data_IF_201726712236
#
_entry.id   IF_201726712236
#
_cell.length_a   1.000
_cell.length_b   1.000
_cell.length_c   1.000
_cell.angle_alpha   90.00
_cell.angle_beta   90.00
_cell.angle_gamma   90.00
#
_symmetry.space_group_name_H-M   'P 1'
#
loop_
_entity.id
_entity.type
_entity.pdbx_description
1 polymer ?
#
# COMPACT_ATOMS: atom_id res chain seq x y z
N UNK A 1 -0.06 2.67 -0.76
CA UNK A 1 1.03 2.70 0.38
C UNK A 1 1.92 3.74 -0.24
N UNK A 2 1.53 5.17 0.23
CA UNK A 2 1.94 6.60 0.13
C UNK A 2 2.39 7.09 1.45
N UNK A 3 4.06 7.83 1.85
CA UNK A 3 4.01 8.06 3.21
C UNK A 3 3.81 9.79 2.81
N UNK A 4 2.87 9.95 4.27
CA UNK A 4 2.31 11.59 4.06
C UNK A 4 0.87 11.88 3.48
N UNK A 5 0.75 10.98 2.84
CA UNK A 5 -0.81 11.09 2.10
C UNK A 5 -1.35 10.29 2.64
N UNK A 6 -0.82 8.55 2.71
CA UNK A 6 -2.44 7.70 2.91
C UNK A 6 -1.84 6.65 4.27
N UNK A 7 -1.00 6.51 4.84
CA UNK A 7 -0.20 5.57 5.76
C UNK A 7 -0.47 6.43 7.03
N UNK A 8 -1.17 7.16 8.01
CA UNK A 8 -1.44 7.51 9.33
C UNK A 8 -2.72 6.59 9.53
N UNK A 9 -2.74 6.69 10.96
CA UNK A 9 -3.66 5.80 11.86
C UNK A 9 -4.80 6.34 11.05
N UNK A 10 -5.70 7.52 10.49
CA UNK A 10 -6.68 7.48 10.75
C UNK A 10 -7.42 6.76 8.98
N UNK A 11 -6.19 6.73 8.34
CA UNK A 11 -6.33 6.20 7.08
C UNK A 11 -7.02 4.82 7.54
N UNK A 12 -5.98 3.90 8.05
CA UNK A 12 -6.04 2.67 8.80
C UNK A 12 -6.98 2.74 9.30
N UNK A 13 -7.99 3.47 10.22
CA UNK A 13 -9.59 2.85 10.71
C UNK A 13 -10.55 3.12 9.96
N UNK A 14 -10.11 4.30 8.60
CA UNK A 14 -11.51 4.13 7.57
C UNK A 14 -11.09 3.00 6.90
N UNK A 15 -10.23 2.59 6.72
CA UNK A 15 -9.67 1.77 5.59
C UNK A 15 -10.10 -0.07 5.95
N UNK A 16 -9.97 -0.26 7.51
CA UNK A 16 -10.83 -0.93 8.23
C UNK A 16 -12.33 -1.35 8.13
N UNK A 17 -12.59 0.04 8.68
CA UNK A 17 -14.25 0.30 8.72
C UNK A 17 -14.81 -0.22 7.37
N UNK A 18 -14.30 -0.14 5.92
CA UNK A 18 -14.88 0.32 4.83
C UNK A 18 -15.06 -1.55 4.69
N UNK A 19 -13.37 -2.40 4.75
CA UNK A 19 -12.93 -3.83 4.35
C UNK A 19 -14.35 -4.52 5.29
N UNK A 20 -14.91 -4.14 6.77
CA UNK A 20 -15.58 -4.79 7.27
C UNK A 20 -17.06 -4.85 7.14
N UNK A 21 -17.55 -3.65 6.73
CA UNK A 21 -18.50 -3.36 5.89
C UNK A 21 -18.82 -4.59 4.29
N UNK A 22 -18.05 -4.35 3.98
CA UNK A 22 -18.28 -5.07 2.94
C UNK A 22 -17.43 -6.25 2.90
N UNK A 23 -17.27 -7.20 3.94
CA UNK A 23 -16.41 -8.79 4.02
C UNK A 23 -15.54 -8.72 3.07
N UNK A 24 -14.63 -8.17 3.22
CA UNK A 24 -13.53 -8.24 2.21
C UNK A 24 -12.01 -7.91 2.67
N UNK A 25 -11.28 -8.22 1.62
CA UNK A 25 -9.60 -7.99 2.06
C UNK A 25 -9.00 -7.12 1.82
N UNK A 26 -7.80 -6.47 2.98
CA UNK A 26 -6.90 -5.55 2.51
C UNK A 26 -5.76 -5.90 1.52
N UNK A 27 -5.42 -5.26 0.04
CA UNK A 27 -4.73 -5.38 -0.01
C UNK A 27 -3.82 -4.38 -0.35
N UNK A 28 -2.58 -4.19 0.69
CA UNK A 28 -1.92 -3.15 0.60
C UNK A 28 -0.30 -2.91 -0.96
N UNK A 29 -0.45 -2.09 -1.35
CA UNK A 29 0.09 -1.69 -2.43
C UNK A 29 1.43 -0.55 -2.06
N UNK A 30 3.02 -0.95 -1.78
CA UNK A 30 3.76 0.26 -1.54
C UNK A 30 3.83 0.84 -2.94
N UNK A 31 4.29 2.33 -2.52
CA UNK A 31 4.43 2.95 -4.16
C UNK A 31 5.62 2.18 -4.54
N UNK A 32 5.56 1.84 -5.90
CA UNK A 32 6.23 1.52 -6.86
C UNK A 32 7.68 2.12 -7.19
N UNK A 33 7.77 3.70 -7.54
CA UNK A 33 8.91 4.03 -8.18
C UNK A 33 8.21 6.29 -7.65
N UNK A 34 9.25 6.22 -7.33
CA UNK A 34 8.64 8.26 -7.39
C UNK A 34 7.97 8.54 -8.34
N UNK A 35 6.83 9.06 -8.14
CA UNK A 35 5.73 9.90 -8.45
C UNK A 35 5.09 11.24 -8.32
N UNK A 36 5.23 12.00 -9.20
CA UNK A 36 4.95 13.28 -8.99
C UNK A 36 5.38 13.70 -7.52
N UNK A 37 6.36 13.51 -7.00
CA UNK A 37 6.57 13.90 -5.55
C UNK A 37 6.59 12.91 -4.38
N UNK A 38 6.10 12.26 -4.97
CA UNK A 38 5.49 11.08 -3.55
C UNK A 38 7.14 10.17 -3.77
N UNK A 39 7.65 10.03 -2.53
CA UNK A 39 8.32 8.92 -2.75
C UNK A 39 7.78 7.54 -2.39
N UNK A 40 8.91 6.62 -2.19
CA UNK A 40 8.49 5.30 -2.09
C UNK A 40 8.67 4.92 -0.15
N UNK A 41 7.56 4.35 0.23
CA UNK A 41 7.81 4.22 1.62
C UNK A 41 9.18 3.11 1.89
N UNK A 42 9.31 3.17 3.42
CA UNK A 42 10.50 2.52 3.49
C UNK A 42 10.13 1.01 4.01
N UNK A 43 10.80 -0.21 4.40
CA UNK A 43 10.68 -0.64 4.86
C UNK A 43 10.11 -1.16 5.87
N UNK A 44 10.32 -0.29 7.26
CA UNK A 44 10.13 0.23 8.53
C UNK A 44 8.47 0.42 7.85
N UNK A 45 8.24 1.71 7.32
CA UNK A 45 6.75 2.43 7.44
C UNK A 45 5.92 1.46 7.08
N UNK A 46 6.41 0.67 5.29
CA UNK A 46 5.06 -0.22 5.68
C UNK A 46 4.61 -1.17 6.50
N UNK A 47 5.92 -1.71 7.27
CA UNK A 47 5.74 -2.53 8.50
C UNK A 47 4.88 -1.84 9.44
N UNK A 48 4.75 -1.33 10.09
CA UNK A 48 4.09 0.01 11.07
C UNK A 48 2.82 0.24 10.50
N UNK A 49 2.77 0.39 9.30
CA UNK A 49 0.98 0.79 8.39
C UNK A 49 0.40 -0.76 8.30
N UNK A 50 1.21 -1.81 7.99
CA UNK A 50 0.28 -3.33 8.88
C UNK A 50 0.08 -3.68 9.71
N UNK A 51 1.14 -3.05 10.95
CA UNK A 51 0.88 -3.52 12.02
C UNK A 51 -0.50 -2.54 12.70
N UNK A 52 -0.86 -1.41 12.01
CA UNK A 52 -2.40 -0.24 12.48
C UNK A 52 -3.24 -1.09 11.79
N UNK A 53 -3.11 -1.65 10.81
CA UNK A 53 -4.44 -2.70 10.27
C UNK A 53 -4.92 -3.83 10.57
N UNK A 54 -3.53 -4.80 11.61
CA UNK A 54 -3.63 -5.74 11.89
C UNK A 54 -4.93 -6.46 13.09
N UNK A 55 -5.11 -5.39 13.94
CA UNK A 55 -5.86 -5.48 15.40
C UNK A 55 -7.38 -5.56 14.54
N UNK A 56 -7.39 -4.97 13.50
CA UNK A 56 -8.95 -5.10 13.12
C UNK A 56 -9.63 -7.00 12.71
N UNK A 57 -8.87 -7.64 12.75
CA UNK A 57 -9.30 -8.94 12.20
C UNK A 57 -9.82 -8.70 10.98
N UNK A 58 -9.51 -8.20 10.21
CA UNK A 58 -9.42 -8.09 8.41
C UNK A 58 -8.27 -8.61 7.52
N UNK A 59 -8.29 -9.59 6.48
CA UNK A 59 -6.85 -9.96 6.14
C UNK A 59 -6.47 -9.33 5.39
N UNK A 60 -4.92 -9.29 5.79
CA UNK A 60 -4.01 -8.13 4.84
C UNK A 60 -3.62 -8.67 4.36
N UNK A 61 -3.32 -8.55 2.90
CA UNK A 61 -2.62 -9.29 2.04
C UNK A 61 -1.19 -7.73 1.33
N UNK A 62 -0.14 -7.96 1.96
CA UNK A 62 0.79 -6.67 0.85
C UNK A 62 1.71 -7.38 -0.08
N UNK A 63 1.02 -6.82 -0.61
CA UNK A 63 1.55 -7.31 -2.56
C UNK A 63 2.72 -6.73 -2.59
N UNK A 64 3.60 -7.50 -2.53
CA UNK A 64 5.25 -7.60 -2.79
C UNK A 64 5.17 -7.48 -4.78
N UNK A 65 5.54 -6.58 -5.32
CA UNK A 65 5.62 -6.42 -6.71
C UNK A 65 6.80 -7.58 -7.66
N UNK A 66 6.38 -8.21 -7.90
CA UNK A 66 7.50 -9.09 -8.89
C UNK A 66 8.26 -8.35 -9.99
N UNK A 67 9.47 -8.11 -10.26
CA UNK A 67 9.51 -7.55 -11.82
C UNK A 67 10.10 -5.98 -11.44
N UNK A 68 10.43 -5.60 -10.26
CA UNK A 68 10.99 -4.47 -9.96
C UNK A 68 12.31 -4.33 -10.65
N UNK A 69 13.00 -5.01 -11.03
CA UNK A 69 14.43 -5.64 -11.76
C UNK A 69 13.74 -5.13 -13.32
N UNK A 70 12.90 -5.18 -14.00
CA UNK A 70 12.42 -5.09 -15.24
C UNK A 70 11.70 -4.04 -15.13
N UNK A 71 11.34 -2.63 -14.76
CA UNK A 71 10.49 -2.03 -15.01
C UNK A 71 8.92 -2.24 -14.86
N UNK A 72 8.32 -3.59 -14.75
CA UNK A 72 7.33 -3.97 -15.02
C UNK A 72 6.22 -4.23 -13.64
N UNK A 73 6.85 -3.66 -12.75
CA UNK A 73 5.96 -3.02 -11.38
C UNK A 73 4.39 -2.70 -12.17
N UNK A 74 3.08 -2.86 -11.10
CA UNK A 74 1.72 -1.95 -11.35
C UNK A 74 2.25 -0.28 -11.07
N UNK A 75 2.22 0.18 -12.21
CA UNK A 75 2.20 1.61 -12.19
C UNK A 75 3.20 2.08 -13.04
N UNK A 76 4.25 1.03 -13.50
CA UNK A 76 5.08 1.43 -14.71
C UNK A 76 5.20 1.13 -16.43
N UNK A 77 4.09 0.57 -15.80
CA UNK A 77 3.07 0.43 -17.60
C UNK A 77 3.16 1.60 -18.44
N UNK A 78 4.11 2.90 -18.41
CA UNK A 78 3.77 3.71 -19.17
C UNK A 78 4.97 3.48 -20.61
N UNK A 79 4.17 2.90 -21.14
CA UNK A 79 4.88 2.86 -22.63
C UNK A 79 6.02 3.88 -22.92
N UNK A 80 7.01 3.80 -23.41
CA UNK A 80 8.15 4.69 -23.68
C UNK A 80 7.40 5.17 -25.31
N UNK A 81 7.23 6.50 -25.01
CA UNK A 81 7.41 7.60 -26.04
C UNK A 81 8.82 8.32 -26.30
#
# INVERSE_FOLDING_TARGET
MIPGVNMGFENANKLVKIAKSLDCKINVIPLNTEFFGWRRPTREEIAEFIALLEPAGVPILNRRSPGKDIFGACGMLASKS
#
